data_IF_561903030110
#
_entry.id   IF_561903030110
#
_cell.length_a   1.000
_cell.length_b   1.000
_cell.length_c   1.000
_cell.angle_alpha   90.00
_cell.angle_beta   90.00
_cell.angle_gamma   90.00
#
_symmetry.space_group_name_H-M   'P 1'
#
loop_
_entity.id
_entity.type
_entity.pdbx_description
1 polymer ?
#
# COMPACT_ATOMS: atom_id res chain seq x y z
N UNK A 1 3.54 -16.68 -15.27
CA UNK A 1 1.78 -15.70 -14.53
C UNK A 1 0.91 -17.10 -14.63
N UNK A 2 0.21 -16.59 -13.79
CA UNK A 2 -0.81 -17.74 -12.65
C UNK A 2 -2.07 -17.74 -14.20
N UNK A 3 -1.88 -16.65 -14.82
CA UNK A 3 -3.15 -16.33 -15.83
C UNK A 3 -3.06 -17.74 -17.19
N UNK A 4 -1.91 -18.20 -17.29
CA UNK A 4 -1.82 -19.78 -17.61
C UNK A 4 -2.27 -20.73 -17.70
N UNK A 5 -2.84 -20.94 -16.29
CA UNK A 5 -3.62 -21.76 -15.96
C UNK A 5 -4.96 -22.76 -16.53
N UNK A 6 -5.53 -21.07 -17.09
CA UNK A 6 -6.88 -21.09 -17.60
C UNK A 6 -6.74 -21.08 -19.28
N UNK A 7 -5.50 -21.33 -20.01
CA UNK A 7 -5.22 -21.39 -21.41
C UNK A 7 -4.44 -22.53 -21.79
N UNK A 8 -4.33 -22.72 -22.83
CA UNK A 8 -3.59 -23.75 -23.47
C UNK A 8 -2.54 -22.99 -24.85
N UNK A 9 -1.29 -22.89 -24.65
CA UNK A 9 -0.65 -22.53 -25.82
C UNK A 9 -0.57 -23.21 -27.38
N UNK A 10 -1.45 -22.54 -28.07
CA UNK A 10 -1.57 -23.52 -29.61
C UNK A 10 -0.30 -22.53 -30.38
N UNK A 11 -0.07 -21.48 -30.25
CA UNK A 11 1.42 -21.40 -31.16
C UNK A 11 2.42 -20.53 -30.10
N UNK A 12 3.51 -19.42 -30.41
CA UNK A 12 4.40 -18.67 -29.51
C UNK A 12 3.68 -17.18 -29.38
N UNK A 13 2.57 -17.25 -30.27
CA UNK A 13 2.25 -15.87 -30.16
C UNK A 13 0.57 -16.23 -30.26
N UNK A 14 -0.35 -17.89 -29.76
CA UNK A 14 -1.78 -17.61 -30.14
C UNK A 14 -1.59 -18.81 -28.89
N UNK A 15 -2.93 -18.21 -27.54
CA UNK A 15 -3.32 -18.72 -26.66
C UNK A 15 -4.71 -19.47 -26.80
N UNK A 16 -5.65 -20.39 -26.57
CA UNK A 16 -6.52 -20.58 -26.47
C UNK A 16 -7.10 -20.77 -24.89
N UNK A 17 -8.57 -20.36 -25.22
CA UNK A 17 -8.96 -20.40 -23.58
C UNK A 17 -9.75 -21.30 -23.45
N UNK A 18 -9.39 -21.77 -22.28
CA UNK A 18 -10.15 -23.59 -21.56
C UNK A 18 -11.70 -23.31 -21.36
N UNK A 19 -12.12 -22.25 -21.39
CA UNK A 19 -13.23 -21.82 -21.16
C UNK A 19 -14.48 -21.61 -21.93
N UNK A 20 -14.27 -21.06 -23.03
CA UNK A 20 -14.75 -20.23 -24.00
C UNK A 20 -13.90 -21.31 -25.52
N UNK A 21 -14.59 -20.87 -26.39
CA UNK A 21 -14.01 -21.30 -27.99
C UNK A 21 -12.67 -20.07 -27.96
N UNK A 22 -12.27 -19.55 -27.62
CA UNK A 22 -11.65 -18.09 -28.10
C UNK A 22 -10.24 -18.35 -27.99
N UNK A 23 -9.58 -17.77 -29.21
CA UNK A 23 -8.21 -18.18 -28.87
C UNK A 23 -7.28 -16.70 -29.42
N UNK A 24 -6.82 -16.15 -28.34
CA UNK A 24 -6.09 -14.72 -27.80
C UNK A 24 -4.40 -14.75 -28.46
N UNK A 25 -4.39 -13.53 -29.21
CA UNK A 25 -2.93 -13.79 -29.75
C UNK A 25 -2.30 -12.71 -28.39
N UNK A 26 -1.00 -13.28 -28.40
CA UNK A 26 0.08 -13.20 -26.91
C UNK A 26 1.40 -12.92 -27.44
N UNK A 27 1.24 -11.81 -28.45
CA UNK A 27 2.26 -10.77 -28.96
C UNK A 27 3.43 -11.14 -27.83
N UNK A 28 4.52 -11.61 -28.26
CA UNK A 28 6.28 -10.94 -27.56
C UNK A 28 6.17 -11.47 -25.99
N UNK A 29 4.91 -12.65 -25.76
CA UNK A 29 5.00 -13.09 -24.32
C UNK A 29 3.76 -12.56 -23.39
N UNK A 30 3.22 -11.40 -23.77
CA UNK A 30 2.84 -10.36 -23.07
C UNK A 30 1.49 -11.27 -22.56
N UNK A 31 1.04 -10.69 -21.58
CA UNK A 31 -0.11 -11.32 -20.84
C UNK A 31 -1.55 -10.64 -20.92
N UNK A 32 -1.44 -9.49 -20.97
CA UNK A 32 -2.42 -8.65 -20.76
C UNK A 32 -3.82 -8.94 -21.48
N UNK A 33 -3.91 -9.21 -22.62
CA UNK A 33 -5.01 -9.63 -23.38
C UNK A 33 -5.80 -11.00 -22.98
N UNK A 34 -4.53 -11.87 -22.24
CA UNK A 34 -5.52 -13.21 -21.35
C UNK A 34 -6.00 -12.48 -20.36
N UNK A 35 -5.25 -12.04 -19.70
CA UNK A 35 -5.84 -11.41 -18.62
C UNK A 35 -7.83 -10.55 -18.75
N UNK A 36 -7.73 -9.42 -19.91
CA UNK A 36 -8.94 -8.60 -20.39
C UNK A 36 -9.79 -9.43 -20.69
N UNK A 37 -8.99 -11.06 -21.44
CA UNK A 37 -10.49 -11.91 -21.84
C UNK A 37 -11.15 -12.31 -20.49
N UNK A 38 -10.31 -12.83 -19.85
CA UNK A 38 -10.92 -13.91 -18.72
C UNK A 38 -11.57 -12.58 -17.54
N UNK A 39 -11.51 -11.39 -17.79
CA UNK A 39 -12.15 -10.25 -16.99
C UNK A 39 -13.30 -10.02 -17.75
N UNK A 40 -13.48 -10.03 -19.09
CA UNK A 40 -14.87 -9.88 -19.62
C UNK A 40 -15.76 -10.71 -19.74
N UNK A 41 -15.29 -12.13 -20.17
CA UNK A 41 -16.01 -13.56 -20.26
C UNK A 41 -15.99 -14.04 -19.68
N UNK A 42 -15.24 -14.37 -18.55
CA UNK A 42 -15.30 -15.44 -17.41
C UNK A 42 -14.84 -14.60 -16.74
N UNK A 43 -15.92 -13.60 -15.60
CA UNK A 43 -15.23 -12.92 -14.61
C UNK A 43 -15.62 -13.67 -13.13
N UNK A 44 -16.53 -14.82 -13.14
CA UNK A 44 -17.08 -16.17 -12.25
C UNK A 44 -15.51 -16.92 -12.43
N UNK A 45 -14.94 -17.39 -13.03
CA UNK A 45 -13.93 -18.03 -13.02
C UNK A 45 -12.41 -16.98 -12.43
N UNK A 46 -12.57 -16.23 -12.49
CA UNK A 46 -11.71 -14.95 -11.39
C UNK A 46 -12.12 -14.78 -10.46
N UNK A 47 -13.31 -15.24 -10.15
CA UNK A 47 -13.97 -15.11 -9.05
C UNK A 47 -13.26 -14.26 -7.13
N UNK A 48 -12.87 -13.58 -7.80
CA UNK A 48 -11.93 -12.93 -6.41
C UNK A 48 -11.78 -11.27 -7.59
N UNK A 49 -12.73 -10.36 -7.62
CA UNK A 49 -13.50 -9.07 -8.01
C UNK A 49 -11.75 -9.06 -7.63
N UNK A 50 -11.55 -7.43 -8.93
CA UNK A 50 -10.40 -6.78 -8.74
C UNK A 50 -10.62 -5.74 -6.97
N UNK A 51 -12.06 -5.77 -6.86
CA UNK A 51 -12.24 -5.25 -5.29
C UNK A 51 -12.04 -6.71 -4.08
N UNK A 52 -12.20 -7.59 -4.19
CA UNK A 52 -11.77 -8.72 -3.67
C UNK A 52 -9.95 -8.92 -3.54
N UNK A 53 -9.89 -9.20 -4.65
CA UNK A 53 -8.04 -9.18 -4.57
C UNK A 53 -7.23 -7.77 -3.72
N UNK A 54 -7.81 -6.56 -4.00
CA UNK A 54 -6.94 -5.30 -3.63
C UNK A 54 -7.09 -5.77 -2.01
N UNK A 55 -8.73 -6.10 -1.18
CA UNK A 55 -8.91 -6.20 -0.09
C UNK A 55 -8.21 -7.20 0.48
N UNK A 56 -7.85 -8.49 -0.10
CA UNK A 56 -6.63 -9.65 0.13
C UNK A 56 -5.85 -8.44 0.30
N UNK A 57 -4.93 -8.48 -0.36
CA UNK A 57 -3.69 -7.39 -0.77
C UNK A 57 -3.51 -6.53 0.46
N UNK A 58 -4.82 -5.72 1.06
CA UNK A 58 -5.02 -4.96 1.92
C UNK A 58 -4.63 -5.40 3.42
N UNK A 59 -4.92 -6.43 3.53
CA UNK A 59 -5.03 -7.36 4.57
C UNK A 59 -3.94 -7.69 5.42
N UNK A 60 -3.07 -8.45 3.90
CA UNK A 60 -1.88 -8.56 4.43
C UNK A 60 -0.73 -7.68 4.17
N UNK A 61 -0.62 -6.10 3.87
CA UNK A 61 0.15 -4.69 4.22
C UNK A 61 -0.60 -4.59 5.58
N UNK A 62 -1.74 -5.03 6.17
CA UNK A 62 -1.76 -4.44 7.76
C UNK A 62 -1.06 -5.56 8.49
N UNK A 63 -0.88 -6.78 7.88
CA UNK A 63 -0.20 -7.89 8.61
C UNK A 63 1.06 -7.45 8.64
N UNK A 64 1.77 -7.44 7.47
CA UNK A 64 3.21 -6.96 7.30
C UNK A 64 3.87 -5.62 8.06
N UNK A 65 2.52 -4.83 8.32
CA UNK A 65 2.99 -3.54 8.49
C UNK A 65 2.63 -3.53 10.51
N UNK A 66 1.74 -4.58 10.97
CA UNK A 66 1.98 -5.00 12.63
C UNK A 66 2.94 -5.50 13.14
N UNK A 67 3.31 -6.38 12.06
CA UNK A 67 4.75 -7.24 12.89
C UNK A 67 6.21 -6.11 11.77
N UNK A 68 6.41 -5.61 11.63
CA UNK A 68 7.46 -4.85 10.69
C UNK A 68 7.82 -5.77 9.67
N UNK A 69 7.61 -6.47 8.93
CA UNK A 69 7.82 -7.46 8.17
C UNK A 69 8.14 -6.96 7.11
N UNK A 70 9.18 -7.78 6.23
CA UNK A 70 9.64 -7.15 4.92
C UNK A 70 8.38 -7.83 4.03
N UNK A 71 8.29 -7.30 2.84
CA UNK A 71 6.94 -7.39 1.87
C UNK A 71 7.57 -8.66 1.17
N UNK A 72 8.76 -8.85 1.03
CA UNK A 72 9.27 -10.64 0.46
C UNK A 72 8.36 -11.38 0.90
N UNK A 73 8.09 -10.82 2.43
CA UNK A 73 7.11 -12.83 2.92
C UNK A 73 6.35 -13.01 1.69
N UNK A 74 5.65 -12.58 0.89
CA UNK A 74 4.81 -13.38 0.08
C UNK A 74 5.36 -14.45 -1.23
N UNK A 75 6.86 -14.30 -1.23
CA UNK A 75 7.27 -14.70 -2.11
C UNK A 75 7.71 -16.11 -1.27
N UNK A 76 7.58 -16.13 -0.37
CA UNK A 76 8.18 -17.46 0.91
C UNK A 76 7.25 -18.42 0.34
N UNK A 77 7.70 -19.66 0.25
CA UNK A 77 6.74 -21.07 -0.23
C UNK A 77 5.83 -21.72 1.05
N UNK A 78 6.60 -21.20 2.17
CA UNK A 78 6.28 -21.20 3.65
C UNK A 78 4.81 -20.57 3.70
N UNK A 79 4.84 -19.46 3.31
CA UNK A 79 3.39 -18.30 2.98
C UNK A 79 2.89 -18.47 2.36
N UNK A 80 2.73 -18.90 1.14
CA UNK A 80 2.13 -19.31 0.35
C UNK A 80 1.11 -20.64 -0.06
N UNK A 81 1.98 -21.99 1.29
CA UNK A 81 1.20 -23.10 1.84
C UNK A 81 0.10 -23.13 2.70
N UNK A 82 -0.21 -21.31 3.60
CA UNK A 82 -1.21 -21.25 4.19
C UNK A 82 -2.14 -21.25 3.35
N UNK A 83 -2.32 -21.03 2.02
CA UNK A 83 -3.49 -21.08 1.18
C UNK A 83 -3.79 -21.78 0.18
N UNK A 84 -5.09 -22.15 0.11
CA UNK A 84 -5.45 -23.39 -0.99
C UNK A 84 -4.48 -23.11 -2.36
N UNK A 85 -4.26 -24.52 -2.90
CA UNK A 85 -3.56 -24.51 -3.97
C UNK A 85 -4.38 -23.65 -5.41
N UNK A 86 -3.59 -22.89 -6.10
CA UNK A 86 -3.73 -21.98 -6.86
C UNK A 86 -4.35 -21.08 -6.50
N UNK A 87 -4.22 -20.23 -5.56
CA UNK A 87 -4.76 -18.85 -4.96
C UNK A 87 -3.69 -17.87 -5.70
N UNK A 88 -4.46 -17.30 -6.16
CA UNK A 88 -4.02 -15.97 -6.81
C UNK A 88 -2.67 -15.11 -5.82
N UNK A 89 -1.28 -15.23 -5.76
CA UNK A 89 -0.72 -14.41 -4.60
C UNK A 89 -0.33 -13.10 -5.19
N UNK A 90 -0.58 -12.39 -4.46
CA UNK A 90 -0.14 -10.53 -4.29
C UNK A 90 1.45 -10.75 -4.66
N UNK A 91 2.18 -10.30 -5.60
CA UNK A 91 3.37 -9.64 -5.87
C UNK A 91 3.91 -8.75 -4.54
N UNK A 92 5.36 -8.80 -4.16
CA UNK A 92 6.09 -7.55 -3.55
C UNK A 92 5.68 -6.21 -3.94
N UNK A 93 6.31 -6.36 -5.06
CA UNK A 93 6.02 -4.91 -5.95
C UNK A 93 4.16 -4.38 -6.03
N UNK A 94 3.16 -4.97 -6.12
CA UNK A 94 2.00 -4.57 -6.11
C UNK A 94 1.71 -4.20 -4.75
N UNK A 95 1.93 -5.36 -3.50
CA UNK A 95 1.73 -4.44 -2.46
C UNK A 95 2.88 -3.35 -2.19
N UNK A 96 4.07 -3.41 -2.37
CA UNK A 96 4.72 -2.27 -1.78
C UNK A 96 4.84 -1.22 -2.74
N UNK A 97 4.41 -0.72 -3.62
CA UNK A 97 4.36 -0.03 -4.86
C UNK A 97 3.00 0.50 -5.36
N UNK A 98 1.81 -0.34 -5.01
CA UNK A 98 0.08 -0.06 -5.32
C UNK A 98 -0.48 0.01 -4.24
N UNK A 99 -0.16 -1.03 -3.05
CA UNK A 99 -1.42 -1.00 -2.31
C UNK A 99 -1.01 0.01 -1.22
N UNK A 100 0.08 -0.32 -0.73
CA UNK A 100 0.71 0.49 0.53
C UNK A 100 0.76 2.11 0.66
N UNK A 101 0.91 2.47 -0.90
CA UNK A 101 0.98 3.83 -1.25
C UNK A 101 -0.58 4.49 -0.97
N UNK A 102 -1.90 3.75 -1.44
CA UNK A 102 -3.00 3.88 -1.46
C UNK A 102 -3.66 3.92 0.15
N UNK A 103 -2.55 2.94 0.66
CA UNK A 103 -3.59 2.70 2.08
C UNK A 103 -2.81 3.77 3.04
N UNK A 104 -1.84 4.39 2.52
CA UNK A 104 -1.07 5.91 3.45
C UNK A 104 -2.11 6.94 2.72
N UNK A 105 -2.43 6.87 1.99
CA UNK A 105 -3.23 8.22 1.38
C UNK A 105 -4.49 8.38 2.02
N UNK A 106 -5.17 7.01 2.15
CA UNK A 106 -6.23 6.99 2.41
C UNK A 106 -6.00 7.49 4.43
N UNK A 107 -4.63 7.10 5.12
CA UNK A 107 -4.40 7.24 6.15
C UNK A 107 -4.32 8.54 6.66
N UNK A 108 -3.67 9.31 5.77
CA UNK A 108 -3.06 10.82 5.36
C UNK A 108 -4.85 11.68 5.76
N UNK A 109 -5.38 11.02 4.59
CA UNK A 109 -6.82 12.13 4.47
C UNK A 109 -7.64 11.42 5.81
N UNK A 110 -7.48 10.56 6.44
CA UNK A 110 -8.41 10.53 7.61
C UNK A 110 -7.50 10.92 8.68
N UNK A 111 -5.93 10.97 9.35
CA UNK A 111 -5.75 11.94 9.77
C UNK A 111 -6.13 13.39 10.06
N UNK A 112 -5.81 13.60 8.73
CA UNK A 112 -6.29 15.56 8.36
C UNK A 112 -7.49 15.83 8.43
N UNK A 113 -8.63 14.92 8.33
CA UNK A 113 -9.69 15.15 9.01
C UNK A 113 -9.78 15.08 10.57
N UNK A 114 -8.95 13.67 10.98
CA UNK A 114 -9.33 14.30 12.74
C UNK A 114 -8.66 15.33 12.85
N UNK A 115 -7.38 15.66 12.05
CA UNK A 115 -7.10 16.85 13.04
C UNK A 115 -7.41 18.15 12.74
N UNK A 116 -8.59 18.65 11.98
CA UNK A 116 -9.01 19.78 11.50
C UNK A 116 -9.83 19.95 12.56
N UNK A 117 -9.40 21.39 12.60
CA UNK A 117 -9.94 22.69 13.91
C UNK A 117 -9.84 22.36 15.13
N UNK A 118 -8.47 21.41 15.35
CA UNK A 118 -8.26 21.16 16.73
C UNK A 118 -6.99 21.77 16.64
N UNK A 119 -7.05 22.14 18.30
CA UNK A 119 -5.76 22.51 18.80
C UNK A 119 -4.55 21.23 19.02
N UNK A 120 -3.41 21.40 18.40
CA UNK A 120 -2.22 20.40 17.82
C UNK A 120 -1.59 20.96 18.75
N UNK A 121 -0.51 20.24 19.63
CA UNK A 121 0.79 20.03 19.64
C UNK A 121 1.48 19.03 19.35
N UNK A 122 2.68 18.92 18.29
CA UNK A 122 3.87 18.20 17.92
C UNK A 122 4.70 17.86 18.51
N UNK A 123 4.70 16.29 18.53
CA UNK A 123 6.36 15.85 19.37
C UNK A 123 6.79 15.11 18.34
N UNK A 124 8.55 15.10 18.16
CA UNK A 124 9.48 15.16 17.05
C UNK A 124 10.29 13.80 18.10
N UNK A 125 10.42 12.69 16.99
CA UNK A 125 11.04 11.63 17.49
C UNK A 125 12.33 11.73 16.50
N UNK A 126 13.35 12.18 16.34
CA UNK A 126 14.56 12.03 15.53
C UNK A 126 15.64 11.25 15.41
N UNK A 127 16.78 10.53 14.68
CA UNK A 127 17.21 9.90 14.59
C UNK A 127 17.52 10.24 13.28
N UNK A 128 19.34 9.66 12.93
CA UNK A 128 20.10 9.71 11.56
C UNK A 128 20.65 8.84 11.53
N UNK A 129 20.96 8.46 10.23
CA UNK A 129 21.26 7.24 9.77
C UNK A 129 22.38 7.26 9.01
N UNK A 130 22.90 5.86 8.13
CA UNK A 130 24.03 6.22 7.11
C UNK A 130 24.94 7.13 7.48
N UNK A 131 25.80 7.15 9.09
CA UNK A 131 26.59 8.09 9.13
C UNK A 131 26.00 9.74 9.32
N UNK A 132 24.95 9.85 9.58
CA UNK A 132 24.68 11.34 9.68
C UNK A 132 23.68 11.56 8.33
N UNK A 133 23.93 11.34 7.23
CA UNK A 133 23.61 11.40 6.29
C UNK A 133 22.12 12.03 5.70
N UNK A 134 21.08 10.77 6.62
CA UNK A 134 19.47 10.99 6.08
C UNK A 134 19.60 11.05 7.79
N UNK A 135 18.29 12.55 8.05
CA UNK A 135 17.34 12.14 9.46
C UNK A 135 16.31 11.53 9.33
N UNK A 136 15.59 10.92 9.91
CA UNK A 136 14.61 9.97 9.89
C UNK A 136 13.51 11.10 10.95
N UNK A 137 12.48 11.21 10.89
CA UNK A 137 11.89 11.62 11.74
C UNK A 137 10.35 11.23 11.56
N UNK A 138 9.80 11.00 12.98
CA UNK A 138 8.47 10.56 13.30
C UNK A 138 7.93 11.63 13.71
N UNK A 139 6.74 12.14 13.72
CA UNK A 139 6.12 13.17 14.24
C UNK A 139 4.53 12.64 14.97
N UNK A 140 4.47 13.14 16.34
CA UNK A 140 3.01 12.41 16.74
C UNK A 140 2.37 13.97 17.13
N UNK A 141 1.43 14.02 16.79
CA UNK A 141 0.22 14.92 17.07
C UNK A 141 -1.01 14.96 18.57
N UNK A 142 -0.70 15.55 19.31
CA UNK A 142 -1.68 15.35 20.09
C UNK A 142 -2.51 16.09 20.13
N UNK A 143 -3.44 15.98 20.72
CA UNK A 143 -4.76 17.19 21.08
C UNK A 143 -5.72 17.06 21.88
N UNK A 144 -6.51 17.31 22.43
CA UNK A 144 -7.82 17.46 23.67
C UNK A 144 -8.51 17.16 23.06
N UNK A 145 -9.08 15.75 23.09
CA UNK A 145 -10.60 15.04 22.71
C UNK A 145 -11.66 16.09 23.65
N UNK A 146 -12.69 17.33 23.20
CA UNK A 146 -13.57 17.62 23.92
C UNK A 146 -14.58 17.06 24.72
N UNK A 147 -14.85 15.93 24.08
CA UNK A 147 -16.21 15.18 24.70
C UNK A 147 -15.60 14.14 25.45
N UNK A 148 -14.26 13.89 25.48
CA UNK A 148 -13.70 12.88 26.59
C UNK A 148 -13.04 13.13 27.63
N UNK A 149 -12.85 14.63 27.24
CA UNK A 149 -11.77 15.21 28.66
C UNK A 149 -10.08 14.47 28.23
N UNK A 150 -9.91 13.94 27.29
CA UNK A 150 -8.55 12.72 27.47
C UNK A 150 -7.66 13.53 26.30
N UNK A 151 -6.85 13.16 26.59
CA UNK A 151 -5.28 13.04 25.58
C UNK A 151 -5.54 12.26 24.64
N UNK A 152 -5.39 12.65 23.23
CA UNK A 152 -5.04 11.54 22.01
C UNK A 152 -3.94 12.12 21.82
N UNK A 153 -3.54 10.65 21.32
CA UNK A 153 -1.99 10.97 20.52
C UNK A 153 -2.33 9.94 19.15
N UNK A 154 -2.18 11.10 17.67
CA UNK A 154 -1.93 10.59 16.47
C UNK A 154 -0.51 10.32 15.75
N UNK A 155 -0.13 9.27 15.64
CA UNK A 155 1.17 9.35 15.10
C UNK A 155 0.82 9.80 13.68
N UNK A 156 1.87 10.79 13.16
CA UNK A 156 1.73 11.20 11.77
C UNK A 156 2.87 10.40 10.65
N UNK A 157 2.41 9.60 9.75
CA UNK A 157 3.42 8.80 8.69
C UNK A 157 4.84 9.47 8.61
N UNK A 158 5.67 8.93 9.10
CA UNK A 158 7.20 9.75 8.97
C UNK A 158 7.85 9.40 7.15
N UNK A 159 8.32 10.11 6.72
CA UNK A 159 9.22 10.78 5.49
C UNK A 159 10.33 11.31 5.74
N UNK A 160 11.30 10.26 4.79
CA UNK A 160 13.06 10.68 4.57
C UNK A 160 13.01 12.29 4.19
N UNK A 161 13.98 12.80 4.72
CA UNK A 161 14.41 13.86 4.60
C UNK A 161 15.77 14.41 4.49
N UNK A 162 16.55 15.37 3.88
CA UNK A 162 17.73 15.55 3.86
C UNK A 162 17.84 16.22 5.76
N UNK A 163 19.05 15.75 6.07
CA UNK A 163 19.14 16.16 7.46
C UNK A 163 19.32 17.75 7.67
N UNK A 164 19.37 18.45 6.38
CA UNK A 164 19.82 19.81 6.48
C UNK A 164 18.56 20.30 6.75
N UNK A 165 17.22 20.14 6.25
CA UNK A 165 15.79 21.01 5.83
C UNK A 165 14.97 20.35 6.41
N UNK A 166 14.87 19.55 7.49
CA UNK A 166 13.70 18.83 8.42
C UNK A 166 12.82 19.81 8.81
N UNK A 167 13.14 21.01 9.65
CA UNK A 167 12.11 21.88 9.73
C UNK A 167 11.40 22.78 8.64
N UNK A 168 11.84 23.13 7.80
CA UNK A 168 11.21 23.58 6.52
C UNK A 168 10.61 22.45 5.84
N UNK A 169 11.32 21.13 5.53
CA UNK A 169 10.09 19.81 5.16
C UNK A 169 9.27 19.98 6.05
N UNK A 170 8.92 20.05 7.20
CA UNK A 170 8.03 19.57 8.40
C UNK A 170 7.22 20.88 7.81
N UNK A 171 7.50 21.77 7.89
CA UNK A 171 6.52 22.91 7.51
C UNK A 171 5.66 22.62 6.16
N UNK A 172 5.98 22.33 4.86
CA UNK A 172 5.61 22.11 3.83
C UNK A 172 4.66 20.84 3.84
N UNK A 173 5.40 19.70 4.58
CA UNK A 173 4.40 18.55 4.86
C UNK A 173 3.61 19.01 5.52
N UNK A 174 3.24 19.09 6.59
CA UNK A 174 2.66 19.89 7.93
C UNK A 174 1.06 20.22 7.02
N UNK A 175 1.95 21.29 6.21
CA UNK A 175 0.42 21.75 5.12
C UNK A 175 -0.34 21.14 4.61
N UNK A 176 0.75 20.12 4.17
CA UNK A 176 -0.03 18.45 3.62
C UNK A 176 -1.17 17.95 4.90
N UNK A 177 -1.63 18.06 5.86
CA UNK A 177 -2.23 17.84 6.86
C UNK A 177 -3.29 18.74 7.31
N UNK A 178 -3.30 19.72 6.50
CA UNK A 178 -3.46 21.03 6.96
C UNK A 178 -3.47 21.70 8.45
N UNK A 179 -2.27 21.39 9.18
CA UNK A 179 -1.90 22.31 10.07
C UNK A 179 -1.58 23.83 9.77
N UNK A 180 -2.14 24.73 9.82
CA UNK A 180 -2.41 25.94 9.54
C UNK A 180 -1.88 27.11 10.21
N UNK A 181 -1.40 26.31 11.38
CA UNK A 181 -0.62 27.32 12.76
C UNK A 181 0.63 25.94 13.30
N UNK A 182 1.50 26.15 13.20
CA UNK A 182 2.61 25.37 13.78
C UNK A 182 3.41 26.45 14.80
N UNK A 183 2.81 26.20 15.93
CA UNK A 183 3.61 27.30 16.98
C UNK A 183 4.89 26.28 17.40
N UNK A 184 5.51 26.14 17.03
CA UNK A 184 7.27 25.24 17.57
C UNK A 184 7.42 26.01 19.07
N UNK A 185 6.73 25.41 20.05
CA UNK A 185 7.37 25.67 21.04
C UNK A 185 8.98 24.79 21.51
N UNK A 186 9.87 25.76 21.83
CA UNK A 186 11.17 25.41 22.13
C UNK A 186 11.37 25.00 23.50
#
# INVERSE_FOLDING_TARGET
>A
SPIWNHYDKESSDKAKCKHCPASLCTKKGTTSNLWRHMETKHPEELATSKADFDLFCEKIVRLIAADNAAFRIVERQEFRDLFPPHTRMPTRYHLSKVIMPSMIETLRATISQRLTGKRVTLCVDQWTCKGGRFTLSCFTAHYINDKELALKSLPIPATSVSAERVFSAAGERLIGYHISYVTVMY
#
